data_IF_537806676591
#
_entry.id   IF_537806676591
#
_cell.length_a   1.000
_cell.length_b   1.000
_cell.length_c   1.000
_cell.angle_alpha   90.00
_cell.angle_beta   90.00
_cell.angle_gamma   90.00
#
_symmetry.space_group_name_H-M   'P 1'
#
loop_
_entity.id
_entity.type
_entity.pdbx_description
1 polymer ?
#
# COMPACT_ATOMS: atom_id res chain seq x y z
N UNK A 1 -6.05 -7.81 -4.16
CA UNK A 1 -5.93 -8.56 -4.81
C UNK A 1 -4.64 -8.72 -5.64
N UNK A 2 -3.88 -9.65 -6.32
CA UNK A 2 -2.91 -9.22 -7.07
C UNK A 2 -3.27 -9.99 -7.99
N UNK A 3 -2.98 -8.43 -9.64
CA UNK A 3 -3.35 -9.20 -10.85
C UNK A 3 -1.74 -9.65 -11.74
N UNK A 4 -1.60 -11.02 -11.98
CA UNK A 4 -0.28 -11.00 -12.46
C UNK A 4 -0.89 -12.25 -13.85
N UNK A 5 0.15 -11.75 -15.00
CA UNK A 5 -0.24 -12.45 -16.37
C UNK A 5 -1.68 -12.72 -16.76
N UNK A 6 -2.42 -11.34 -16.67
CA UNK A 6 -4.07 -11.12 -16.88
C UNK A 6 -5.06 -12.31 -15.89
N UNK A 7 -4.32 -13.11 -14.77
CA UNK A 7 -5.20 -13.60 -13.87
C UNK A 7 -4.95 -12.86 -12.38
N UNK A 8 -6.25 -12.60 -11.96
CA UNK A 8 -6.73 -12.17 -10.63
C UNK A 8 -6.32 -13.20 -9.53
N UNK A 9 -5.57 -12.73 -8.92
CA UNK A 9 -5.29 -13.76 -6.89
C UNK A 9 -6.21 -13.11 -6.50
N UNK A 10 -6.74 -13.74 -5.66
CA UNK A 10 -7.50 -12.81 -4.20
C UNK A 10 -6.69 -13.34 -3.47
N UNK A 11 -6.42 -12.50 -2.29
CA UNK A 11 -5.36 -12.39 -1.61
C UNK A 11 -6.50 -12.21 -0.40
N UNK A 12 -6.03 -12.95 1.22
CA UNK A 12 -7.06 -12.81 2.03
C UNK A 12 -6.68 -11.66 2.91
N UNK A 13 -7.83 -11.05 4.36
CA UNK A 13 -7.63 -9.62 4.87
C UNK A 13 -5.65 -9.09 4.97
N UNK A 14 -5.31 -8.45 4.28
CA UNK A 14 -4.18 -7.10 4.34
C UNK A 14 -4.05 -6.31 5.32
N UNK A 15 -3.31 -6.64 6.12
CA UNK A 15 -3.14 -5.66 7.17
C UNK A 15 -1.69 -4.79 6.97
N UNK A 16 -2.48 -3.35 6.63
CA UNK A 16 -1.46 -2.25 6.37
C UNK A 16 -0.50 -1.50 7.75
N UNK A 17 0.27 -1.87 8.08
CA UNK A 17 0.81 -1.58 9.24
C UNK A 17 1.71 -0.13 9.02
N UNK A 18 0.84 1.03 9.17
CA UNK A 18 1.37 1.89 8.60
C UNK A 18 1.48 3.43 10.10
N UNK A 19 3.06 3.25 9.90
CA UNK A 19 3.06 4.38 11.23
C UNK A 19 2.44 5.35 11.46
N UNK A 20 1.98 6.01 12.01
CA UNK A 20 1.04 6.89 12.81
C UNK A 20 1.75 8.89 12.99
N UNK A 21 2.77 8.08 13.40
CA UNK A 21 3.19 9.63 13.94
C UNK A 21 3.82 9.90 12.38
N UNK A 22 4.48 9.33 11.18
CA UNK A 22 5.15 9.46 10.00
C UNK A 22 5.16 8.90 8.93
N UNK A 23 4.43 9.44 7.94
CA UNK A 23 3.75 8.38 6.98
C UNK A 23 4.94 8.68 5.72
N UNK A 24 6.27 9.14 5.87
CA UNK A 24 7.38 8.89 5.53
C UNK A 24 8.61 7.94 6.01
N UNK A 25 8.04 6.91 7.30
CA UNK A 25 8.47 6.22 7.75
C UNK A 25 8.22 4.40 7.07
N UNK A 26 9.07 3.59 6.84
CA UNK A 26 8.82 2.18 5.98
C UNK A 26 7.32 2.04 6.33
N UNK A 27 6.26 1.69 5.49
CA UNK A 27 5.24 0.71 5.81
C UNK A 27 5.95 -1.04 5.37
N UNK A 28 4.92 -1.71 6.09
CA UNK A 28 4.73 -2.92 6.23
C UNK A 28 3.41 -3.30 5.12
N UNK A 29 3.40 -4.21 4.67
CA UNK A 29 1.83 -4.91 4.36
C UNK A 29 1.85 -6.73 4.23
N UNK A 30 1.00 -6.91 5.38
CA UNK A 30 1.16 -8.40 5.23
C UNK A 30 -0.28 -8.72 5.49
N UNK A 31 -0.58 -10.03 4.81
CA UNK A 31 -1.36 -10.82 4.41
C UNK A 31 -1.59 -11.93 5.68
N UNK A 32 -2.77 -12.18 6.32
CA UNK A 32 -3.53 -13.14 7.54
C UNK A 32 -2.89 -14.20 6.94
N UNK A 33 -2.75 -14.52 5.56
CA UNK A 33 -2.31 -16.19 5.16
C UNK A 33 -1.19 -16.32 4.71
N UNK A 34 -0.41 -15.07 4.83
CA UNK A 34 1.16 -15.74 4.66
C UNK A 34 1.55 -14.86 3.00
N UNK A 35 0.82 -15.36 1.87
CA UNK A 35 0.57 -15.07 0.44
C UNK A 35 1.11 -13.82 0.38
N UNK A 36 1.35 -12.77 1.08
CA UNK A 36 1.86 -11.12 0.42
C UNK A 36 2.45 -10.24 2.10
N UNK A 37 4.04 -10.32 1.79
CA UNK A 37 4.54 -9.95 2.13
C UNK A 37 5.43 -8.33 1.62
N UNK A 38 5.08 -7.46 2.20
CA UNK A 38 5.72 -6.14 1.11
C UNK A 38 6.22 -5.41 2.24
N UNK A 39 7.45 -4.87 2.08
CA UNK A 39 7.85 -3.47 2.86
C UNK A 39 7.95 -2.27 1.11
N UNK A 40 6.96 -1.16 1.89
CA UNK A 40 7.30 0.20 1.13
C UNK A 40 7.80 1.26 1.72
N UNK A 41 8.44 1.65 0.91
CA UNK A 41 9.63 2.53 1.33
C UNK A 41 9.31 4.06 1.08
N UNK A 42 8.50 4.96 1.21
CA UNK A 42 8.08 6.30 1.38
C UNK A 42 9.20 7.41 0.38
N UNK A 43 9.48 8.23 -0.42
CA UNK A 43 9.99 8.56 -1.09
C UNK A 43 9.52 9.93 -1.06
N UNK A 44 8.35 10.24 -1.54
CA UNK A 44 7.55 11.31 -1.38
C UNK A 44 6.34 11.82 -1.05
N UNK A 45 5.78 12.26 0.40
CA UNK A 45 4.43 12.39 0.71
C UNK A 45 4.07 13.61 -0.35
N UNK A 46 3.17 13.39 -1.02
CA UNK A 46 2.30 14.02 -1.79
C UNK A 46 0.56 14.52 -0.97
N UNK A 47 0.84 15.47 0.25
CA UNK A 47 -0.61 16.18 0.79
C UNK A 47 -1.13 16.82 0.04
N UNK A 48 -2.22 16.31 -0.06
CA UNK A 48 -3.56 17.37 -1.02
C UNK A 48 -4.81 17.86 0.63
N UNK A 49 -4.38 19.24 1.01
CA UNK A 49 -5.25 19.73 1.87
C UNK A 49 -6.56 20.50 0.70
N UNK A 50 -7.26 19.64 0.77
CA UNK A 50 -8.91 20.35 0.32
C UNK A 50 -9.60 20.72 1.35
N UNK A 51 -9.31 22.19 1.16
CA UNK A 51 -10.45 22.68 2.69
C UNK A 51 -11.38 23.33 1.89
N UNK A 52 -12.53 23.20 1.82
CA UNK A 52 -13.41 23.94 1.14
C UNK A 52 -14.51 24.05 1.78
N UNK A 53 -14.69 25.06 3.13
CA UNK A 53 -15.57 25.58 3.83
C UNK A 53 -16.49 24.21 4.87
N UNK A 54 -16.82 23.49 4.53
CA UNK A 54 -17.17 22.32 4.78
C UNK A 54 -16.84 20.52 4.21
N UNK A 55 -16.51 20.71 3.58
CA UNK A 55 -16.07 19.28 3.33
C UNK A 55 -13.92 19.17 3.95
N UNK A 56 -13.99 18.73 5.42
CA UNK A 56 -12.38 18.66 5.13
C UNK A 56 -11.67 16.92 4.25
N UNK A 57 -11.39 16.72 3.31
CA UNK A 57 -10.69 15.79 2.81
C UNK A 57 -8.82 16.00 2.90
N UNK A 58 -8.51 15.17 3.60
CA UNK A 58 -6.66 14.71 4.12
C UNK A 58 -6.50 13.83 3.46
N UNK A 59 -5.76 13.81 1.98
CA UNK A 59 -5.23 13.17 1.13
C UNK A 59 -4.01 12.95 1.04
N UNK A 60 -3.64 11.67 1.74
CA UNK A 60 -1.78 11.54 1.69
C UNK A 60 -1.59 11.00 0.81
N UNK A 61 -1.35 10.87 -0.97
CA UNK A 61 -0.71 10.22 -2.03
C UNK A 61 0.81 10.40 -1.90
N UNK A 62 1.31 9.12 -0.92
CA UNK A 62 3.02 8.43 -0.86
C UNK A 62 3.40 8.01 -1.84
N UNK A 63 4.28 8.25 -2.36
CA UNK A 63 4.94 7.68 -3.52
C UNK A 63 6.27 7.31 -2.93
N UNK A 64 6.64 5.69 -3.31
CA UNK A 64 7.48 4.98 -3.19
C UNK A 64 8.24 3.60 -3.56
N UNK A 65 8.85 2.75 -2.86
CA UNK A 65 9.20 1.42 -3.32
C UNK A 65 8.63 0.75 -2.90
N UNK A 66 8.12 -0.01 -3.59
CA UNK A 66 7.70 -1.77 -2.57
C UNK A 66 8.86 -2.53 -2.91
N UNK A 67 8.94 -3.62 -2.28
CA UNK A 67 9.84 -4.91 -1.95
C UNK A 67 9.35 -5.47 -1.12
N UNK A 68 9.12 -6.93 -1.62
CA UNK A 68 8.66 -8.21 -1.21
C UNK A 68 8.11 -9.34 -1.53
N UNK A 69 7.56 -10.01 -1.90
CA UNK A 69 7.05 -11.64 -1.87
C UNK A 69 5.88 -11.70 -1.69
N UNK A 70 5.25 -11.86 -2.91
CA UNK A 70 3.86 -12.64 -3.35
C UNK A 70 3.69 -13.41 -3.71
N UNK A 71 2.71 -14.85 -2.94
CA UNK A 71 2.27 -16.35 -3.14
C UNK A 71 1.02 -15.97 -4.21
N UNK A 72 1.29 -16.45 -5.67
CA UNK A 72 -0.11 -16.58 -6.00
C UNK A 72 -0.49 -18.18 -6.12
N UNK A 73 -1.79 -18.63 -6.31
CA UNK A 73 -3.07 -19.28 -5.89
C UNK A 73 -2.14 -20.50 -6.25
N UNK A 74 -1.35 -20.78 -7.11
CA UNK A 74 -0.88 -22.08 -7.51
C UNK A 74 0.56 -22.25 -7.01
N UNK A 75 1.17 -21.44 -6.23
CA UNK A 75 1.71 -21.30 -4.98
C UNK A 75 3.37 -21.05 -5.73
N UNK A 76 2.98 -20.10 -6.97
CA UNK A 76 4.20 -19.43 -7.53
C UNK A 76 4.50 -18.59 -6.40
N UNK A 77 6.14 -18.12 -6.28
CA UNK A 77 6.58 -16.92 -5.51
C UNK A 77 6.88 -15.85 -6.27
N UNK A 78 6.32 -14.71 -6.34
CA UNK A 78 6.41 -13.77 -7.22
C UNK A 78 7.37 -12.70 -5.93
N UNK A 79 8.94 -12.49 -6.68
CA UNK A 79 9.72 -11.34 -5.44
C UNK A 79 9.27 -9.98 -6.38
N UNK A 80 8.85 -9.11 -5.68
CA UNK A 80 9.10 -7.84 -5.85
C UNK A 80 10.07 -7.02 -5.15
N UNK A 81 10.90 -6.26 -6.14
CA UNK A 81 11.99 -5.09 -5.14
C UNK A 81 12.52 -4.22 -6.14
N UNK A 82 12.25 -3.13 -5.40
CA UNK A 82 12.31 -1.60 -5.85
C UNK A 82 11.77 -1.09 -6.61
N UNK A 83 10.35 -1.60 -6.72
CA UNK A 83 9.27 -1.59 -7.68
C UNK A 83 8.66 0.02 -7.09
N UNK A 84 8.64 1.07 -8.00
CA UNK A 84 8.00 2.56 -7.79
C UNK A 84 6.38 2.35 -7.82
N UNK A 85 5.84 2.46 -6.92
CA UNK A 85 4.52 2.99 -6.50
C UNK A 85 3.99 4.03 -5.64
N UNK A 86 2.75 3.90 -5.73
CA UNK A 86 2.02 4.68 -4.34
C UNK A 86 0.88 4.14 -4.35
N UNK A 87 0.82 4.70 -2.51
CA UNK A 87 -0.09 3.97 -1.44
C UNK A 87 -0.91 5.31 -0.96
N UNK A 88 -2.20 5.15 -1.32
CA UNK A 88 -2.79 7.03 -0.65
C UNK A 88 -4.12 6.45 0.35
N UNK A 89 -3.72 6.92 1.33
CA UNK A 89 -4.27 6.84 2.77
C UNK A 89 -5.41 8.22 2.74
N UNK A 90 -6.86 7.74 2.69
CA UNK A 90 -7.72 9.29 2.40
C UNK A 90 -8.16 9.02 4.04
N UNK A 91 -8.41 10.65 4.42
CA UNK A 91 -9.06 10.80 5.59
C UNK A 91 -10.19 11.73 4.95
N UNK A 92 -11.05 11.21 5.00
CA UNK A 92 -12.65 11.71 4.63
C UNK A 92 -13.33 11.79 6.02
N UNK A 93 -13.69 13.12 6.46
CA UNK A 93 -14.16 13.65 7.44
C UNK A 93 -15.77 14.16 7.26
N UNK A 94 -16.67 13.78 7.48
CA UNK A 94 -17.92 14.11 6.96
C UNK A 94 -18.61 15.05 8.11
#
# INVERSE_FOLDING_TARGET
>A
MIFYDGIAHKIDDVEFVIPEDDYCKPWKFTSSDGRFEMDFLPILDRSACLDYKLIVSDQHQVFGRMSGMAVLDDGTKIEIKDVLCFAEKVHNRY
#
